data_IF_644131282072
#
_entry.id   IF_644131282072
#
_cell.length_a   1.000
_cell.length_b   1.000
_cell.length_c   1.000
_cell.angle_alpha   90.00
_cell.angle_beta   90.00
_cell.angle_gamma   90.00
#
_symmetry.space_group_name_H-M   'P 1'
#
loop_
_entity.id
_entity.type
_entity.pdbx_description
1 polymer ?
#
# COMPACT_ATOMS: atom_id res chain seq x y z
N UNK A 1 8.34 0.09 34.45
CA UNK A 1 8.34 0.42 33.58
C UNK A 1 8.83 -0.14 31.97
N UNK A 2 8.97 -1.47 31.15
CA UNK A 2 10.02 -1.67 30.77
C UNK A 2 9.66 -0.99 29.46
N UNK A 3 10.39 0.05 28.82
CA UNK A 3 10.73 0.77 27.66
C UNK A 3 10.95 0.00 26.67
N UNK A 4 10.47 -0.92 25.58
CA UNK A 4 10.98 -1.77 24.64
C UNK A 4 10.94 -0.44 23.50
N UNK A 5 12.35 0.36 22.81
CA UNK A 5 12.91 0.51 21.78
C UNK A 5 12.38 -0.15 20.24
N UNK A 6 12.40 0.46 19.64
CA UNK A 6 12.31 0.13 18.00
C UNK A 6 13.03 0.81 17.20
N UNK A 7 14.31 0.48 16.74
CA UNK A 7 15.33 1.50 15.60
C UNK A 7 14.76 0.72 14.15
N UNK A 8 15.09 1.45 13.66
CA UNK A 8 15.11 1.50 12.52
C UNK A 8 16.62 1.36 11.62
N UNK A 9 16.48 0.27 10.92
CA UNK A 9 18.24 -0.38 10.44
C UNK A 9 17.93 0.11 8.69
N UNK A 10 19.17 0.60 8.74
CA UNK A 10 18.96 1.25 7.46
C UNK A 10 19.46 0.08 6.02
N UNK A 11 19.11 -0.64 5.62
CA UNK A 11 19.32 -1.52 3.99
C UNK A 11 20.65 -1.18 3.55
N UNK A 12 21.92 -2.12 3.17
CA UNK A 12 22.99 -2.15 2.60
C UNK A 12 22.71 -1.59 1.36
N UNK A 13 23.59 -0.69 0.36
CA UNK A 13 23.48 -0.63 -0.70
C UNK A 13 23.76 -1.75 -1.67
N UNK A 14 21.88 -1.79 -2.43
CA UNK A 14 21.98 -3.18 -3.80
C UNK A 14 21.27 -4.04 -2.71
N UNK A 15 20.97 -4.22 -1.30
CA UNK A 15 20.03 -5.62 -0.88
C UNK A 15 18.67 -4.94 -0.97
N UNK A 16 18.05 -5.87 -1.94
CA UNK A 16 16.72 -5.76 -2.29
C UNK A 16 15.88 -6.10 -0.80
N UNK A 17 14.45 -4.96 -1.05
CA UNK A 17 13.24 -5.24 0.37
C UNK A 17 12.59 -5.65 0.11
N UNK A 18 11.31 -6.39 0.92
CA UNK A 18 10.38 -7.12 0.66
C UNK A 18 9.68 -5.85 0.75
N UNK A 19 8.42 -5.91 -0.27
CA UNK A 19 7.43 -5.02 -0.86
C UNK A 19 6.45 -4.99 -0.43
N UNK A 20 5.42 -3.86 0.02
CA UNK A 20 4.25 -4.23 0.31
C UNK A 20 3.46 -3.22 -0.82
N UNK A 21 1.42 -2.90 -0.82
CA UNK A 21 1.21 -2.12 -1.66
C UNK A 21 1.73 -0.88 -1.90
N UNK A 22 2.15 -0.06 -0.34
CA UNK A 22 2.47 1.36 -0.66
C UNK A 22 4.36 1.14 -0.54
N UNK A 23 4.53 0.16 -1.36
CA UNK A 23 6.22 0.61 -1.74
C UNK A 23 6.79 -0.34 -0.95
N UNK A 24 8.38 -0.14 -1.07
CA UNK A 24 9.64 -0.51 -0.30
C UNK A 24 9.22 -1.07 1.62
N UNK A 25 9.17 -1.82 1.75
CA UNK A 25 9.19 -1.77 3.35
C UNK A 25 11.04 -1.34 4.41
N UNK A 26 10.56 -1.11 6.08
CA UNK A 26 11.85 -0.96 6.27
C UNK A 26 11.99 -1.75 7.04
N UNK A 27 13.38 -2.13 7.51
CA UNK A 27 13.41 -3.07 8.61
C UNK A 27 13.92 -2.17 10.12
N UNK A 28 13.08 -3.23 11.14
CA UNK A 28 13.13 -2.93 12.26
C UNK A 28 13.76 -3.48 13.25
N UNK A 29 14.36 -3.35 14.45
CA UNK A 29 14.87 -4.23 15.07
C UNK A 29 14.34 -3.65 16.76
N UNK A 30 13.36 -4.54 17.46
CA UNK A 30 12.94 -4.25 18.44
C UNK A 30 14.35 -4.25 19.86
N UNK A 31 14.40 -2.97 20.20
CA UNK A 31 15.34 -3.14 21.66
C UNK A 31 15.01 -3.58 22.93
N UNK A 32 15.69 -4.53 23.23
CA UNK A 32 15.57 -5.61 25.04
C UNK A 32 16.12 -4.15 25.43
N UNK A 33 15.32 -4.04 27.01
CA UNK A 33 16.47 -3.93 28.25
C UNK A 33 17.76 -4.25 28.43
N UNK A 34 18.58 -3.14 28.62
CA UNK A 34 20.33 -3.69 28.62
C UNK A 34 20.45 -3.67 27.43
N UNK A 35 20.47 -2.98 26.07
CA UNK A 35 20.60 -3.07 25.10
C UNK A 35 21.26 -4.07 23.87
N UNK A 36 20.71 -5.13 24.64
CA UNK A 36 20.68 -6.39 23.70
C UNK A 36 19.81 -6.61 22.26
N UNK A 37 20.75 -6.55 20.88
CA UNK A 37 19.64 -6.30 19.93
C UNK A 37 19.27 -7.54 19.84
N UNK A 38 17.71 -7.22 19.58
CA UNK A 38 16.41 -7.45 19.24
C UNK A 38 16.50 -8.25 18.03
N UNK A 39 15.11 -9.41 17.63
CA UNK A 39 14.85 -9.73 16.19
C UNK A 39 14.49 -8.39 15.16
N UNK A 40 14.71 -8.51 14.31
CA UNK A 40 14.59 -8.00 12.98
C UNK A 40 13.73 -8.30 12.48
N UNK A 41 12.78 -7.10 11.54
CA UNK A 41 11.58 -7.70 11.13
C UNK A 41 11.15 -6.37 9.68
N UNK A 42 11.09 -6.70 8.88
CA UNK A 42 10.17 -6.24 7.38
C UNK A 42 8.64 -5.84 7.53
N UNK A 43 8.39 -4.32 8.00
CA UNK A 43 6.98 -3.43 7.88
C UNK A 43 7.20 -2.52 7.29
N UNK A 44 5.57 -2.01 6.92
CA UNK A 44 5.57 -1.06 5.79
C UNK A 44 6.01 0.36 6.36
N UNK A 45 6.48 1.25 5.24
CA UNK A 45 7.20 2.36 5.34
C UNK A 45 5.58 3.29 5.62
N UNK A 46 4.61 2.97 4.93
CA UNK A 46 3.79 4.69 5.05
C UNK A 46 2.78 4.25 6.48
N UNK A 47 2.53 3.10 6.87
CA UNK A 47 0.90 2.88 7.49
C UNK A 47 2.02 2.12 8.72
N UNK A 48 1.99 2.92 9.80
CA UNK A 48 2.36 2.16 11.56
C UNK A 48 1.30 1.19 12.05
N UNK A 49 -0.27 1.66 11.75
CA UNK A 49 -1.21 0.24 11.94
C UNK A 49 -1.54 -0.91 10.97
N UNK A 50 -1.30 -1.84 12.13
CA UNK A 50 -1.53 -3.57 11.17
C UNK A 50 -2.60 -3.36 10.05
N UNK A 51 -3.91 -2.74 10.51
CA UNK A 51 -5.12 -2.35 9.92
C UNK A 51 -5.43 -2.16 9.05
N UNK A 52 -4.33 -1.31 8.51
CA UNK A 52 -3.96 -0.04 7.38
C UNK A 52 -2.81 -1.03 6.27
N UNK A 53 -2.14 -1.97 7.32
CA UNK A 53 -1.36 -2.64 6.26
C UNK A 53 -0.64 -3.85 7.29
N UNK A 54 -1.37 -4.83 6.52
CA UNK A 54 -0.98 -5.99 7.39
C UNK A 54 0.64 -6.91 7.25
N UNK A 55 1.43 -6.02 6.67
CA UNK A 55 3.28 -6.59 5.74
C UNK A 55 3.88 -6.72 7.23
N UNK A 56 4.13 -7.98 7.16
CA UNK A 56 5.28 -8.56 8.27
C UNK A 56 5.99 -9.54 7.48
N UNK A 57 7.15 -9.78 7.95
CA UNK A 57 7.93 -10.53 7.50
C UNK A 57 9.29 -10.58 8.47
N UNK A 58 9.95 -11.71 8.75
CA UNK A 58 11.22 -11.76 9.82
C UNK A 58 12.25 -11.91 8.94
N UNK A 59 13.44 -11.19 9.53
CA UNK A 59 14.68 -10.19 8.18
C UNK A 59 15.34 -12.05 8.03
N UNK A 60 14.90 -13.30 8.59
CA UNK A 60 15.86 -14.62 8.55
C UNK A 60 15.11 -15.51 8.32
N UNK A 61 13.90 -15.03 7.65
CA UNK A 61 12.05 -16.27 7.32
C UNK A 61 12.48 -16.65 6.13
N UNK A 62 12.67 -17.66 6.01
CA UNK A 62 12.79 -18.17 4.33
C UNK A 62 10.65 -18.20 3.81
N UNK A 63 10.83 -17.49 3.14
CA UNK A 63 9.04 -17.17 2.54
C UNK A 63 8.94 -17.87 1.22
N UNK A 64 8.37 -18.88 1.07
CA UNK A 64 7.38 -19.89 0.25
C UNK A 64 6.75 -19.07 -0.97
N UNK A 65 7.06 -19.72 -2.23
CA UNK A 65 6.55 -18.76 -3.56
C UNK A 65 5.14 -19.02 -3.36
N UNK A 66 4.43 -19.68 -2.98
CA UNK A 66 2.94 -19.34 -2.89
C UNK A 66 2.53 -17.85 -2.08
N UNK A 67 3.24 -17.87 -0.71
CA UNK A 67 3.31 -16.76 -0.22
C UNK A 67 3.74 -15.26 -1.06
N UNK A 68 4.42 -15.77 -1.57
CA UNK A 68 4.95 -14.16 -2.87
C UNK A 68 4.23 -14.09 -3.79
N UNK A 69 4.03 -15.42 -4.47
CA UNK A 69 2.40 -14.85 -5.39
C UNK A 69 1.28 -14.46 -4.62
N UNK A 70 0.96 -14.61 -3.42
CA UNK A 70 -0.34 -14.18 -2.84
C UNK A 70 0.26 -12.74 -2.56
N UNK A 71 1.14 -12.15 -2.28
CA UNK A 71 1.56 -10.58 -1.82
C UNK A 71 1.94 -9.84 -3.24
N UNK A 72 2.14 -10.87 -4.58
CA UNK A 72 2.01 -10.02 -5.78
C UNK A 72 0.33 -9.79 -6.04
N UNK A 73 -0.13 -10.83 -5.82
CA UNK A 73 -1.54 -10.55 -6.32
C UNK A 73 -2.13 -9.15 -5.92
N UNK A 74 -1.69 -9.25 -4.12
CA UNK A 74 -2.58 -8.04 -3.20
C UNK A 74 -1.87 -7.08 -3.70
N UNK A 75 -0.23 -6.82 -4.12
CA UNK A 75 -0.10 -5.74 -4.67
C UNK A 75 -1.08 -5.07 -5.92
N UNK A 76 -1.43 -6.19 -6.76
CA UNK A 76 -1.49 -5.88 -7.98
C UNK A 76 -3.39 -5.31 -7.85
N UNK A 77 -3.96 -5.70 -6.75
CA UNK A 77 -5.19 -5.63 -6.36
C UNK A 77 -5.66 -4.16 -5.99
N UNK A 78 -4.52 -3.92 -5.11
CA UNK A 78 -4.19 -2.51 -4.33
C UNK A 78 -3.40 -1.47 -4.90
N UNK A 79 -3.22 -2.11 -6.57
CA UNK A 79 -2.48 -0.78 -7.36
C UNK A 79 -3.52 0.50 -7.92
N UNK A 80 -2.76 1.99 -7.51
CA UNK A 80 -3.45 2.48 -7.53
C UNK A 80 -3.47 3.05 -8.63
N UNK A 81 -4.70 3.65 -9.20
CA UNK A 81 -5.26 3.63 -10.34
C UNK A 81 -4.78 4.60 -11.15
N UNK A 82 -3.90 5.51 -11.36
CA UNK A 82 -3.03 6.10 -11.88
C UNK A 82 -3.09 6.05 -13.51
N UNK A 83 -2.64 5.52 -14.14
CA UNK A 83 -3.47 4.84 -15.19
C UNK A 83 -4.73 5.85 -15.77
N UNK A 84 -5.26 5.07 -15.00
CA UNK A 84 -7.38 5.59 -15.26
C UNK A 84 -6.88 7.15 -15.49
N UNK A 85 -5.93 7.95 -14.66
CA UNK A 85 -6.28 9.45 -14.70
C UNK A 85 -6.16 9.60 -15.85
N UNK A 86 -5.50 9.25 -16.31
CA UNK A 86 -4.97 9.79 -18.11
C UNK A 86 -5.91 9.96 -18.65
N UNK A 87 -6.79 8.52 -18.78
CA UNK A 87 -7.54 7.81 -19.66
C UNK A 87 -8.60 9.00 -19.24
N UNK A 88 -8.81 9.46 -17.95
CA UNK A 88 -10.20 10.21 -17.14
C UNK A 88 -9.83 11.53 -17.91
N UNK A 89 -8.45 12.21 -17.72
CA UNK A 89 -8.16 13.34 -18.35
C UNK A 89 -8.64 13.56 -19.43
N UNK A 90 -7.89 12.74 -20.16
CA UNK A 90 -8.54 12.89 -22.50
C UNK A 90 -10.18 12.95 -22.10
N UNK A 91 -11.29 12.62 -21.61
CA UNK A 91 -12.63 12.32 -21.30
C UNK A 91 -13.10 13.71 -21.83
N UNK A 92 -14.44 13.86 -22.45
CA UNK A 92 -14.87 15.00 -22.27
C UNK A 92 -15.19 15.08 -21.13
N UNK A 93 -16.28 16.72 -20.96
CA UNK A 93 -16.37 17.22 -19.77
C UNK A 93 -17.38 16.62 -19.38
N UNK A 94 -18.64 15.89 -20.52
CA UNK A 94 -19.65 15.59 -19.78
C UNK A 94 -19.83 13.98 -19.52
N UNK A 95 -18.54 13.46 -19.44
CA UNK A 95 -18.30 11.84 -19.34
C UNK A 95 -17.66 11.86 -17.88
N UNK A 96 -16.87 13.16 -17.57
CA UNK A 96 -16.02 13.30 -16.71
C UNK A 96 -17.03 13.37 -14.90
N UNK A 97 -17.15 11.94 -14.41
CA UNK A 97 -17.40 11.89 -13.01
C UNK A 97 -16.87 11.25 -12.25
N UNK A 98 -17.44 11.96 -10.96
CA UNK A 98 -16.66 11.36 -9.54
C UNK A 98 -17.91 10.97 -9.01
N UNK A 99 -17.47 9.86 -8.47
CA UNK A 99 -18.56 8.84 -7.35
C UNK A 99 -17.66 8.96 -6.13
N UNK A 100 -18.82 9.74 -5.20
CA UNK A 100 -18.57 10.20 -3.89
C UNK A 100 -18.51 9.04 -2.79
N UNK A 101 -19.08 8.08 -3.09
CA UNK A 101 -19.23 6.95 -1.96
C UNK A 101 -17.76 6.14 -1.94
N UNK A 102 -17.23 5.95 -3.48
CA UNK A 102 -16.22 5.23 -3.65
C UNK A 102 -14.79 5.97 -3.53
N UNK A 103 -14.81 7.61 -3.52
CA UNK A 103 -13.62 8.55 -3.79
C UNK A 103 -13.05 8.30 -4.73
N UNK A 104 -13.80 7.73 -6.63
CA UNK A 104 -12.72 7.04 -7.49
C UNK A 104 -13.63 8.53 -8.32
N UNK A 105 -12.19 8.86 -9.19
CA UNK A 105 -12.57 8.97 -10.39
C UNK A 105 -13.41 7.94 -11.51
N UNK A 106 -14.46 7.86 -12.48
CA UNK A 106 -14.93 7.09 -12.79
C UNK A 106 -14.96 7.29 -14.99
N UNK A 107 -14.70 5.94 -14.94
CA UNK A 107 -14.31 6.09 -16.44
C UNK A 107 -15.94 5.50 -17.25
N UNK A 108 -16.22 5.75 -18.33
CA UNK A 108 -17.54 5.98 -19.06
C UNK A 108 -17.94 4.27 -18.46
N UNK A 109 -16.93 2.91 -18.90
CA UNK A 109 -17.52 2.13 -18.49
C UNK A 109 -17.90 1.36 -17.13
N UNK A 110 -17.23 2.18 -16.30
CA UNK A 110 -18.03 2.22 -14.64
C UNK A 110 -19.14 2.97 -14.14
N UNK A 111 -20.01 3.62 -15.12
CA UNK A 111 -21.22 4.48 -15.13
C UNK A 111 -22.32 3.65 -14.43
N UNK A 112 -22.27 2.44 -15.17
CA UNK A 112 -23.32 1.67 -14.91
C UNK A 112 -23.62 0.59 -13.40
N UNK A 113 -22.50 0.25 -13.07
CA UNK A 113 -21.77 0.13 -11.65
C UNK A 113 -22.20 0.75 -10.42
N UNK A 114 -22.23 1.68 -10.52
CA UNK A 114 -22.03 2.32 -9.74
C UNK A 114 -23.95 3.42 -9.60
N UNK A 115 -24.94 2.81 -10.38
CA UNK A 115 -26.22 3.14 -10.24
C UNK A 115 -26.93 3.68 -9.40
N UNK A 116 -26.73 3.36 -8.27
CA UNK A 116 -27.14 3.26 -6.34
C UNK A 116 -26.25 4.59 -6.14
N UNK A 117 -25.13 4.86 -6.18
CA UNK A 117 -23.75 5.56 -5.55
C UNK A 117 -24.30 6.86 -5.71
N UNK A 118 -23.65 7.71 -5.22
CA UNK A 118 -23.72 9.22 -5.40
C UNK A 118 -22.96 10.02 -6.43
N UNK A 119 -23.07 10.60 -7.35
CA UNK A 119 -22.26 10.74 -8.42
C UNK A 119 -22.33 12.51 -9.02
N UNK A 120 -20.96 13.24 -8.54
CA UNK A 120 -21.40 14.13 -8.68
C UNK A 120 -20.55 14.57 -10.73
N UNK A 121 -20.31 15.13 -11.43
CA UNK A 121 -20.44 15.37 -12.78
C UNK A 121 -18.72 16.62 -11.95
N UNK A 122 -17.81 16.49 -12.52
CA UNK A 122 -16.23 17.26 -12.23
C UNK A 122 -16.12 18.01 -13.59
N UNK A 123 -16.88 19.29 -12.49
CA UNK A 123 -17.08 20.68 -13.92
C UNK A 123 -15.61 21.07 -14.33
N UNK A 124 -14.43 21.23 -13.20
CA UNK A 124 -12.79 21.67 -13.51
C UNK A 124 -12.56 20.35 -13.19
N UNK A 125 -10.74 20.42 -13.41
CA UNK A 125 -9.76 19.89 -12.71
C UNK A 125 -8.97 20.98 -12.56
#
# INVERSE_FOLDING_TARGET
MDSFGIEVILPEEGKTTPRCPHGPTLLFEKVENGGNKGRRFYACSACRDRKDCGFFQWEDEKVSKDRMLAREAEMLSKRPRFTQFLQFASLPFIEKKFCEDCQILLLPAEHTCVTSYVITRILTL
#
